data_IF_705864285623
#
_entry.id   IF_705864285623
#
_cell.length_a   1.000
_cell.length_b   1.000
_cell.length_c   1.000
_cell.angle_alpha   90.00
_cell.angle_beta   90.00
_cell.angle_gamma   90.00
#
_symmetry.space_group_name_H-M   'P 1'
#
loop_
_entity.id
_entity.type
_entity.pdbx_description
1 polymer ?
#
# COMPACT_ATOMS: atom_id res chain seq x y z
N UNK A 1 -21.91 -41.04 -8.94
CA UNK A 1 -22.89 -39.72 -8.89
C UNK A 1 -21.30 -38.65 -8.98
N UNK A 2 -21.13 -38.15 -10.10
CA UNK A 2 -19.42 -37.47 -9.91
C UNK A 2 -19.70 -36.26 -9.74
N UNK A 3 -19.95 -35.18 -8.35
CA UNK A 3 -19.95 -34.00 -8.45
C UNK A 3 -18.65 -33.43 -9.61
N UNK A 4 -19.56 -32.84 -10.75
CA UNK A 4 -18.72 -32.55 -11.69
C UNK A 4 -18.49 -30.70 -10.96
N UNK A 5 -17.51 -29.98 -11.08
CA UNK A 5 -16.77 -29.24 -10.48
C UNK A 5 -17.02 -28.05 -11.50
N UNK A 6 -18.04 -27.53 -11.32
CA UNK A 6 -18.34 -26.34 -12.23
C UNK A 6 -17.00 -25.08 -12.18
N UNK A 7 -15.67 -25.57 -12.98
CA UNK A 7 -14.97 -24.37 -13.24
C UNK A 7 -16.02 -22.86 -13.63
N UNK A 8 -16.31 -22.40 -12.87
CA UNK A 8 -16.97 -20.67 -13.04
C UNK A 8 -15.06 -20.59 -12.83
N UNK A 9 -14.51 -20.24 -14.29
CA UNK A 9 -13.41 -19.79 -15.22
C UNK A 9 -14.58 -18.40 -15.32
N UNK A 10 -14.32 -17.32 -14.20
CA UNK A 10 -14.45 -16.29 -14.04
C UNK A 10 -13.44 -15.60 -15.32
N UNK A 11 -13.89 -15.40 -16.85
CA UNK A 11 -13.55 -14.69 -17.19
C UNK A 11 -13.68 -13.29 -17.07
N UNK A 12 -12.71 -12.92 -16.22
CA UNK A 12 -12.48 -11.49 -15.70
C UNK A 12 -12.24 -10.95 -17.31
N UNK A 13 -12.66 -9.74 -18.00
CA UNK A 13 -12.25 -9.18 -18.57
C UNK A 13 -10.78 -8.58 -18.12
N UNK A 14 -9.58 -8.86 -18.99
CA UNK A 14 -8.54 -8.12 -18.96
C UNK A 14 -8.46 -6.58 -19.40
N UNK A 15 -9.59 -5.68 -18.44
CA UNK A 15 -9.55 -4.28 -19.19
C UNK A 15 -8.27 -3.96 -19.29
N UNK A 16 -7.02 -3.77 -18.22
CA UNK A 16 -5.97 -3.16 -17.93
C UNK A 16 -4.91 -4.53 -18.27
N UNK A 17 -3.59 -4.15 -19.48
CA UNK A 17 -2.47 -4.45 -19.11
C UNK A 17 -1.54 -4.56 -17.67
N UNK A 18 -0.58 -5.98 -18.16
CA UNK A 18 -0.06 -5.90 -16.66
C UNK A 18 1.05 -4.45 -16.62
N UNK A 19 1.14 -3.86 -17.44
CA UNK A 19 1.83 -2.56 -16.87
C UNK A 19 0.80 -1.27 -16.44
N UNK A 20 -0.44 -1.59 -17.25
CA UNK A 20 -1.12 -0.17 -16.05
C UNK A 20 -2.05 -1.09 -14.90
N UNK A 21 -1.85 -2.05 -14.71
CA UNK A 21 -1.97 -2.81 -13.75
C UNK A 21 -1.24 -2.29 -12.28
N UNK A 22 0.42 -2.19 -12.55
CA UNK A 22 1.54 -1.51 -12.10
C UNK A 22 1.23 -0.46 -11.91
N UNK A 23 1.06 0.66 -12.83
CA UNK A 23 0.62 1.55 -12.58
C UNK A 23 -0.24 2.30 -11.47
N UNK A 24 -1.89 1.36 -11.72
CA UNK A 24 -2.66 1.54 -10.63
C UNK A 24 -2.17 1.12 -9.43
N UNK A 25 -1.80 -0.08 -9.39
CA UNK A 25 -2.09 -1.19 -8.20
C UNK A 25 -0.38 -1.38 -7.67
N UNK A 26 0.41 -0.85 -8.30
CA UNK A 26 1.89 -1.16 -7.88
C UNK A 26 2.48 -0.35 -7.19
N UNK A 27 2.93 -0.98 -6.09
CA UNK A 27 4.33 0.45 -5.14
C UNK A 27 4.54 1.80 -5.69
N UNK A 28 3.84 3.10 -5.29
CA UNK A 28 4.83 4.10 -5.75
C UNK A 28 6.18 4.24 -5.51
N UNK A 29 6.41 4.51 -6.63
CA UNK A 29 7.95 5.06 -6.39
C UNK A 29 7.86 6.78 -6.55
N UNK A 30 8.70 7.19 -5.77
CA UNK A 30 8.70 8.24 -5.48
C UNK A 30 9.73 9.21 -5.45
N UNK A 31 9.80 10.62 -6.25
CA UNK A 31 10.68 11.70 -6.23
C UNK A 31 11.26 12.06 -5.24
N UNK A 32 12.04 12.68 -4.67
CA UNK A 32 12.58 13.71 -3.80
C UNK A 32 11.32 14.45 -2.94
N UNK A 33 11.05 15.17 -3.87
CA UNK A 33 10.04 16.10 -3.54
C UNK A 33 8.32 14.98 -3.52
N UNK A 34 8.35 14.54 -4.22
CA UNK A 34 7.16 13.68 -3.30
C UNK A 34 7.12 13.20 -2.33
N UNK A 35 7.99 12.49 -1.82
CA UNK A 35 8.43 12.37 -0.53
C UNK A 35 8.75 13.42 0.53
N UNK A 36 9.14 14.50 0.22
CA UNK A 36 8.59 15.81 1.15
C UNK A 36 7.33 16.45 1.22
N UNK A 37 6.56 15.81 0.26
CA UNK A 37 5.22 16.62 0.12
C UNK A 37 4.42 15.30 0.74
N UNK A 38 3.91 14.23 0.61
CA UNK A 38 3.89 13.41 0.83
C UNK A 38 3.36 12.58 1.97
N UNK A 39 5.24 12.38 2.58
CA UNK A 39 5.29 12.26 4.07
C UNK A 39 5.28 13.48 5.03
N UNK A 40 5.07 14.77 5.01
CA UNK A 40 4.71 15.82 5.37
C UNK A 40 4.15 15.20 6.49
N UNK A 41 4.22 15.40 8.02
CA UNK A 41 2.77 14.91 9.26
C UNK A 41 2.50 16.76 9.58
N UNK A 42 1.15 16.30 9.15
CA UNK A 42 0.36 17.82 9.80
C UNK A 42 0.51 17.49 11.19
N UNK A 43 0.21 18.61 11.81
CA UNK A 43 0.24 18.63 13.61
C UNK A 43 -0.77 17.62 13.98
N UNK A 44 -1.91 17.34 13.89
CA UNK A 44 -2.94 16.09 14.62
C UNK A 44 -2.27 14.43 13.79
N UNK A 45 -1.67 14.07 12.68
CA UNK A 45 -0.62 13.38 12.21
C UNK A 45 0.68 12.75 13.42
N UNK A 46 1.49 14.16 13.84
CA UNK A 46 2.20 14.06 14.64
C UNK A 46 2.07 13.30 16.04
N UNK A 47 0.61 13.70 16.68
CA UNK A 47 -0.18 13.30 17.81
C UNK A 47 -0.14 12.14 17.71
N UNK A 48 -0.58 11.62 16.87
CA UNK A 48 -1.39 9.92 16.72
C UNK A 48 0.75 9.19 16.21
N UNK A 49 1.66 9.59 15.54
CA UNK A 49 2.35 9.37 15.92
C UNK A 49 3.22 8.87 16.90
N UNK A 50 3.13 10.07 17.80
CA UNK A 50 3.57 10.23 18.97
C UNK A 50 2.92 8.85 20.42
N UNK A 51 1.66 9.01 19.80
CA UNK A 51 1.02 7.74 20.97
C UNK A 51 1.16 6.57 20.68
N UNK A 52 2.48 6.17 19.62
CA UNK A 52 2.48 4.64 19.40
C UNK A 52 4.19 4.72 20.39
N UNK A 53 3.81 2.94 20.84
CA UNK A 53 4.91 2.48 21.57
C UNK A 53 6.19 2.13 20.70
N UNK A 54 5.94 1.72 19.64
CA UNK A 54 6.67 1.18 18.53
C UNK A 54 7.15 1.80 17.52
N UNK A 55 8.95 1.81 17.50
CA UNK A 55 9.19 2.29 16.07
C UNK A 55 8.98 1.94 14.91
N UNK A 56 8.61 0.17 14.89
CA UNK A 56 8.34 -0.23 13.52
C UNK A 56 7.13 0.13 13.44
N UNK A 57 5.91 0.40 14.32
CA UNK A 57 4.66 0.70 14.78
C UNK A 57 4.74 2.68 14.04
N UNK A 58 5.17 2.94 14.40
CA UNK A 58 5.64 4.34 14.05
C UNK A 58 5.87 4.48 12.56
N UNK A 59 7.25 3.73 11.97
CA UNK A 59 7.32 3.54 10.64
C UNK A 59 6.14 2.86 9.57
N UNK A 60 5.82 2.38 10.37
CA UNK A 60 4.72 1.28 9.39
C UNK A 60 2.94 2.79 9.17
N UNK A 61 2.92 3.65 10.46
CA UNK A 61 2.30 4.45 10.33
C UNK A 61 2.39 5.51 9.10
N UNK A 62 3.20 6.39 9.33
CA UNK A 62 3.92 7.22 8.56
C UNK A 62 3.95 6.90 7.18
N UNK A 63 4.62 5.12 6.67
CA UNK A 63 4.78 4.71 5.74
C UNK A 63 3.13 4.56 4.45
N UNK A 64 1.89 4.10 5.23
CA UNK A 64 1.02 3.92 5.42
C UNK A 64 0.19 4.73 5.07
N UNK A 65 0.47 6.24 5.42
CA UNK A 65 0.01 7.40 5.55
C UNK A 65 0.29 8.04 4.40
N UNK A 66 1.62 8.18 4.02
CA UNK A 66 2.57 8.57 2.82
C UNK A 66 1.51 8.11 1.71
N UNK A 67 1.49 6.64 1.64
CA UNK A 67 1.19 6.02 0.82
C UNK A 67 -0.31 6.16 0.07
N UNK A 68 -1.27 6.40 0.98
CA UNK A 68 -2.83 6.90 1.14
C UNK A 68 -2.29 7.87 0.55
N UNK A 69 -1.46 8.69 0.88
CA UNK A 69 -2.11 10.44 0.34
C UNK A 69 -1.65 10.41 -0.94
N UNK A 70 -0.46 9.36 -1.44
CA UNK A 70 -0.22 9.57 -2.91
C UNK A 70 -1.10 8.66 -4.12
N UNK A 71 -1.47 7.36 -3.94
CA UNK A 71 -2.53 6.59 -4.50
C UNK A 71 -3.35 6.81 -3.92
N UNK A 72 -4.22 6.65 -2.74
CA UNK A 72 -5.57 6.63 -1.78
C UNK A 72 -5.34 4.80 -2.17
N UNK A 73 -4.44 4.16 -1.50
CA UNK A 73 -4.28 3.12 -1.59
C UNK A 73 -3.27 2.65 -0.41
N UNK A 74 -3.91 1.69 0.62
CA UNK A 74 -2.70 0.71 1.24
C UNK A 74 -1.95 -0.52 0.65
N UNK A 75 -1.01 -0.57 1.49
CA UNK A 75 0.23 -1.32 0.67
C UNK A 75 0.66 -2.31 1.91
N UNK A 76 0.44 -3.87 1.89
CA UNK A 76 1.19 -4.73 2.74
C UNK A 76 2.86 -4.53 2.88
N UNK A 77 3.26 -3.50 3.78
CA UNK A 77 4.48 -3.44 3.88
C UNK A 77 5.09 -4.39 5.41
N UNK A 78 5.55 -5.65 4.58
CA UNK A 78 6.20 -6.82 5.17
C UNK A 78 7.50 -5.93 5.64
N UNK A 79 8.40 -5.98 7.47
CA UNK A 79 9.32 -6.13 8.29
C UNK A 79 9.84 -7.32 7.69
N UNK A 80 11.23 -7.16 6.80
CA UNK A 80 11.67 -7.81 6.58
C UNK A 80 12.63 -8.05 7.58
N UNK A 81 12.26 -9.24 8.87
CA UNK A 81 13.62 -9.24 9.88
C UNK A 81 15.08 -9.78 9.06
N UNK A 82 15.99 -8.96 9.11
CA UNK A 82 17.38 -10.13 8.70
C UNK A 82 17.89 -10.31 10.33
N UNK A 83 17.64 -11.60 10.10
CA UNK A 83 17.84 -12.82 11.19
C UNK A 83 19.36 -12.42 11.44
#
# INVERSE_FOLDING_TARGET
MVVEKTEIQQKRLNILDEDELKAIFGRPRFTYEDRCHYFSLSQPEKELVQGLHSIKSKAYFVLQLGYFKAKHLFFTVVSRQVV
#
